data_IF_273021006229
#
_entry.id   IF_273021006229
#
_cell.length_a   1.000
_cell.length_b   1.000
_cell.length_c   1.000
_cell.angle_alpha   90.00
_cell.angle_beta   90.00
_cell.angle_gamma   90.00
#
_symmetry.space_group_name_H-M   'P 1'
#
loop_
_entity.id
_entity.type
_entity.pdbx_description
1 polymer ?
#
# COMPACT_ATOMS: atom_id res chain seq x y z
N UNK A 1 -23.60 -0.36 13.87
CA UNK A 1 -22.84 -1.03 12.31
C UNK A 1 -22.36 0.37 11.96
N UNK A 2 -20.76 0.47 12.24
CA UNK A 2 -20.71 1.88 12.46
C UNK A 2 -19.37 2.45 10.93
N UNK A 3 -19.82 3.61 11.40
CA UNK A 3 -19.09 4.48 9.62
C UNK A 3 -17.89 4.36 9.43
N UNK A 4 -17.19 3.54 10.59
CA UNK A 4 -14.98 3.05 10.30
C UNK A 4 -15.66 2.04 9.48
N UNK A 5 -16.28 1.17 9.06
CA UNK A 5 -16.23 -0.18 8.44
C UNK A 5 -16.59 0.17 6.99
N UNK A 6 -17.16 1.66 6.73
CA UNK A 6 -17.56 1.75 5.47
C UNK A 6 -16.18 2.59 4.81
N UNK A 7 -15.56 3.24 5.68
CA UNK A 7 -14.29 3.83 5.27
C UNK A 7 -12.74 2.92 4.91
N UNK A 8 -12.99 1.84 5.67
CA UNK A 8 -11.51 1.04 5.70
C UNK A 8 -11.93 0.32 4.41
N UNK A 9 -13.25 -0.15 3.90
CA UNK A 9 -12.96 -0.79 2.53
C UNK A 9 -13.37 -0.32 1.82
N UNK A 10 -13.65 0.95 1.60
CA UNK A 10 -13.37 2.69 0.29
C UNK A 10 -12.01 2.59 0.63
N UNK A 11 -10.90 2.74 1.29
CA UNK A 11 -9.56 2.99 1.36
C UNK A 11 -8.77 1.70 0.69
N UNK A 12 -9.30 0.32 0.86
CA UNK A 12 -9.14 -0.67 0.57
C UNK A 12 -9.09 -1.08 -0.70
N UNK A 13 -10.20 -0.52 -1.38
CA UNK A 13 -10.45 -0.38 -2.41
C UNK A 13 -10.06 0.97 -3.68
N UNK A 14 -9.49 1.41 -3.00
CA UNK A 14 -9.06 2.58 -4.20
C UNK A 14 -9.68 3.71 -4.90
N UNK A 15 -11.27 3.30 -3.91
CA UNK A 15 -12.20 4.62 -4.51
C UNK A 15 -12.09 5.82 -4.92
N UNK A 16 -11.71 6.46 -3.94
CA UNK A 16 -10.98 8.12 -4.10
C UNK A 16 -9.87 8.19 -4.87
N UNK A 17 -9.72 8.72 -5.52
CA UNK A 17 -8.95 9.57 -6.39
C UNK A 17 -8.58 10.87 -6.03
N UNK A 18 -7.64 11.14 -5.90
CA UNK A 18 -7.19 12.79 -5.03
C UNK A 18 -7.97 13.80 -6.05
N UNK A 19 -7.62 13.92 -7.59
CA UNK A 19 -8.30 14.43 -8.69
C UNK A 19 -9.92 15.08 -8.58
N UNK A 20 -10.77 14.24 -8.17
CA UNK A 20 -11.89 14.35 -7.93
C UNK A 20 -12.35 15.69 -6.91
N UNK A 21 -11.75 15.75 -5.96
CA UNK A 21 -11.68 16.92 -5.24
C UNK A 21 -10.86 17.97 -5.60
N UNK A 22 -10.12 18.34 -6.91
CA UNK A 22 -9.74 19.23 -7.61
C UNK A 22 -10.64 19.83 -8.32
N UNK A 23 -11.55 19.44 -9.09
CA UNK A 23 -12.14 19.74 -9.94
C UNK A 23 -13.55 20.45 -9.63
N UNK A 24 -13.73 20.05 -8.76
CA UNK A 24 -15.02 20.70 -7.94
C UNK A 24 -14.94 21.91 -7.23
N UNK A 25 -13.99 22.38 -7.08
CA UNK A 25 -13.10 23.78 -6.41
C UNK A 25 -13.04 24.88 -7.55
N UNK A 26 -12.52 24.52 -8.91
CA UNK A 26 -12.22 25.90 -9.72
C UNK A 26 -13.79 26.34 -10.26
N UNK A 27 -14.57 25.44 -10.13
CA UNK A 27 -15.98 26.06 -10.30
C UNK A 27 -17.19 26.92 -9.53
N UNK A 28 -16.71 26.29 -8.27
CA UNK A 28 -16.96 27.49 -6.75
C UNK A 28 -16.65 28.32 -7.18
N UNK A 29 -15.25 29.05 -7.79
CA UNK A 29 -14.30 30.32 -7.47
C UNK A 29 -14.82 31.03 -8.15
N UNK A 30 -15.89 30.84 -9.48
CA UNK A 30 -16.33 31.53 -10.60
C UNK A 30 -17.44 32.27 -10.31
N UNK A 31 -18.42 31.68 -8.94
CA UNK A 31 -19.55 32.07 -9.56
C UNK A 31 -20.39 33.17 -8.02
N UNK A 32 -19.41 33.60 -6.84
CA UNK A 32 -19.98 34.12 -6.11
C UNK A 32 -19.29 35.79 -5.14
N UNK A 33 -18.43 36.41 -6.16
CA UNK A 33 -18.52 37.83 -6.32
C UNK A 33 -18.17 38.49 -5.04
N UNK A 34 -18.17 37.69 -3.81
CA UNK A 34 -18.14 37.97 -2.82
C UNK A 34 -16.55 37.45 -1.80
N UNK A 35 -15.60 38.85 -1.65
CA UNK A 35 -14.65 39.00 -0.72
C UNK A 35 -14.04 37.89 0.23
N UNK A 36 -15.61 37.72 1.28
CA UNK A 36 -15.41 37.40 2.00
C UNK A 36 -15.64 35.53 2.03
N UNK A 37 -15.75 34.71 1.02
CA UNK A 37 -16.12 33.75 0.55
C UNK A 37 -14.67 33.55 -0.31
N UNK A 38 -14.20 34.23 -0.85
CA UNK A 38 -13.01 34.21 -1.21
C UNK A 38 -11.66 33.87 -0.40
N UNK A 39 -12.16 34.54 0.72
CA UNK A 39 -11.14 34.52 2.04
C UNK A 39 -11.57 33.31 2.88
N UNK A 40 -12.60 33.10 2.95
CA UNK A 40 -12.93 31.83 3.39
C UNK A 40 -12.46 30.59 2.77
N UNK A 41 -12.84 30.78 1.36
CA UNK A 41 -12.16 29.56 0.19
C UNK A 41 -10.71 29.47 0.54
N UNK A 42 -9.77 30.69 0.78
CA UNK A 42 -8.96 31.01 0.83
C UNK A 42 -7.99 29.56 1.94
N UNK A 43 -8.19 30.05 3.21
CA UNK A 43 -8.46 29.30 4.70
C UNK A 43 -8.52 28.50 4.41
N UNK A 44 -9.78 27.58 3.94
CA UNK A 44 -10.20 25.92 3.51
C UNK A 44 -9.17 25.80 3.09
N UNK A 45 -8.44 26.32 1.79
CA UNK A 45 -7.72 25.92 1.01
C UNK A 45 -5.75 25.61 1.71
N UNK A 46 -5.57 26.47 2.32
CA UNK A 46 -4.66 26.88 3.48
C UNK A 46 -4.74 25.81 4.29
N UNK A 47 -6.12 25.22 4.95
CA UNK A 47 -6.23 24.21 6.03
C UNK A 47 -6.14 23.12 4.88
N UNK A 48 -6.52 22.43 4.13
CA UNK A 48 -5.99 21.21 2.91
C UNK A 48 -5.56 21.26 2.47
N UNK A 49 -4.13 22.15 1.81
CA UNK A 49 -3.01 22.36 2.33
C UNK A 49 -2.28 21.47 3.35
N UNK A 50 -2.08 22.04 4.30
CA UNK A 50 -1.98 21.46 5.58
C UNK A 50 -2.01 20.05 5.83
N UNK A 51 -3.36 20.05 5.69
CA UNK A 51 -3.92 18.46 5.47
C UNK A 51 -3.08 17.19 4.61
N UNK A 52 -2.62 18.15 3.61
CA UNK A 52 -1.86 17.58 2.72
C UNK A 52 -0.48 16.94 3.23
N UNK A 53 0.20 18.29 4.24
CA UNK A 53 1.44 18.06 4.78
C UNK A 53 1.35 17.15 5.37
N UNK A 54 -0.01 16.42 6.35
CA UNK A 54 -0.11 15.59 7.34
C UNK A 54 0.14 14.71 7.04
N UNK A 55 -0.19 14.63 5.22
CA UNK A 55 0.68 12.94 4.80
C UNK A 55 1.88 12.60 4.49
N UNK A 56 3.13 13.72 4.63
CA UNK A 56 4.45 13.83 4.51
C UNK A 56 4.89 12.90 6.30
N UNK A 57 4.06 13.01 6.94
CA UNK A 57 4.81 12.23 7.96
C UNK A 57 4.14 11.13 8.25
N UNK A 58 3.88 10.21 6.99
CA UNK A 58 3.85 9.07 6.55
C UNK A 58 5.10 8.54 5.64
N UNK A 59 6.24 7.94 6.64
CA UNK A 59 7.33 7.69 6.16
C UNK A 59 7.56 6.48 5.45
N UNK A 60 7.92 6.20 4.24
CA UNK A 60 7.57 4.71 3.78
C UNK A 60 9.40 4.61 3.37
N UNK A 61 10.04 3.51 3.76
CA UNK A 61 11.20 2.80 3.43
C UNK A 61 11.33 1.23 3.14
N UNK A 62 11.84 1.12 2.09
CA UNK A 62 12.17 -0.58 1.67
C UNK A 62 10.89 -1.51 2.19
N UNK A 63 10.09 -0.99 2.49
CA UNK A 63 8.24 -1.49 2.56
C UNK A 63 8.30 -1.70 3.37
N UNK A 64 9.15 -0.94 4.36
CA UNK A 64 8.47 -0.27 6.36
C UNK A 64 7.72 0.97 6.03
N UNK A 65 6.70 0.93 7.18
CA UNK A 65 6.25 2.16 7.29
C UNK A 65 6.34 2.40 8.63
N UNK A 66 6.10 3.72 8.44
CA UNK A 66 6.02 4.53 10.04
C UNK A 66 5.37 6.09 10.21
N UNK A 67 4.77 5.57 11.14
CA UNK A 67 3.59 6.41 11.53
C UNK A 67 3.88 7.50 12.56
N UNK A 68 4.74 8.85 12.53
CA UNK A 68 4.86 9.74 12.62
C UNK A 68 4.60 10.90 13.11
N UNK A 69 2.75 11.02 13.01
CA UNK A 69 1.46 11.87 13.08
C UNK A 69 1.35 11.44 14.99
N UNK A 70 1.53 10.84 15.86
CA UNK A 70 1.86 10.65 17.14
C UNK A 70 2.49 11.91 17.45
N UNK A 71 3.70 12.27 16.73
CA UNK A 71 4.33 13.27 17.18
C UNK A 71 4.08 14.54 17.10
N UNK A 72 2.58 14.95 16.13
CA UNK A 72 1.68 16.09 15.60
C UNK A 72 1.01 16.46 16.80
N UNK A 73 1.13 15.73 18.07
CA UNK A 73 0.09 15.98 19.65
C UNK A 73 1.06 17.02 20.32
N UNK A 74 2.80 17.35 20.39
CA UNK A 74 3.22 18.29 21.29
C UNK A 74 3.40 19.68 20.74
N UNK A 75 2.46 20.32 19.95
CA UNK A 75 2.95 21.53 19.06
C UNK A 75 4.06 22.21 18.54
N UNK A 76 4.93 22.49 19.43
CA UNK A 76 6.05 22.70 19.55
C UNK A 76 7.28 22.50 20.55
N UNK A 77 8.27 21.74 19.84
CA UNK A 77 9.23 20.90 21.00
C UNK A 77 10.87 22.00 20.65
N UNK A 78 10.79 22.54 21.59
CA UNK A 78 11.87 23.54 22.28
C UNK A 78 13.36 22.96 22.82
N UNK A 79 14.48 22.96 22.41
CA UNK A 79 15.36 22.00 22.61
C UNK A 79 16.96 23.22 22.20
N UNK A 80 17.40 23.71 23.35
CA UNK A 80 18.48 24.72 23.36
C UNK A 80 18.37 25.77 22.37
N UNK A 81 16.77 26.48 22.33
CA UNK A 81 16.53 27.65 21.79
C UNK A 81 16.04 27.18 19.92
N UNK A 82 16.01 26.09 19.87
CA UNK A 82 15.68 25.71 18.95
C UNK A 82 14.45 25.30 18.77
N UNK A 83 13.69 25.33 17.95
CA UNK A 83 12.21 24.67 17.82
C UNK A 83 11.83 23.98 16.85
N UNK A 84 11.35 22.99 16.72
CA UNK A 84 11.09 21.48 15.63
C UNK A 84 9.63 21.18 15.66
N UNK A 85 9.06 20.67 14.72
CA UNK A 85 8.05 20.45 14.66
C UNK A 85 8.01 19.44 13.17
N UNK A 86 7.50 17.82 13.71
CA UNK A 86 7.71 17.06 12.72
C UNK A 86 6.61 17.09 11.25
N UNK A 87 5.42 17.25 12.05
CA UNK A 87 4.02 16.89 10.99
C UNK A 87 3.63 18.30 10.37
N UNK A 88 3.96 19.15 11.39
CA UNK A 88 2.82 20.44 10.99
C UNK A 88 4.01 21.61 10.90
N UNK A 89 3.81 22.44 10.07
CA UNK A 89 4.68 23.94 9.77
C UNK A 89 4.06 24.89 11.08
N UNK A 90 5.49 25.43 11.90
CA UNK A 90 5.17 26.03 12.91
C UNK A 90 5.33 27.62 11.89
N UNK A 91 4.93 28.53 12.69
CA UNK A 91 5.08 30.31 12.24
C UNK A 91 6.51 30.55 12.71
N UNK A 92 7.32 30.94 12.31
CA UNK A 92 8.05 31.63 12.89
C UNK A 92 8.05 33.02 13.11
N UNK A 93 9.12 33.87 13.73
CA UNK A 93 8.34 35.50 14.36
C UNK A 93 8.18 36.08 12.95
N UNK A 94 8.52 35.72 11.97
CA UNK A 94 8.23 36.69 10.21
C UNK A 94 6.74 36.26 10.01
N UNK A 95 5.84 35.16 10.30
CA UNK A 95 4.85 34.34 10.05
C UNK A 95 5.12 33.18 9.21
N UNK A 96 6.17 32.88 8.44
CA UNK A 96 6.76 31.78 7.59
C UNK A 96 6.72 30.65 7.91
N UNK A 97 6.05 29.92 7.07
CA UNK A 97 5.63 28.24 7.61
C UNK A 97 6.98 27.63 7.93
N UNK A 98 7.59 27.10 8.53
CA UNK A 98 8.83 26.02 8.81
C UNK A 98 8.71 25.00 9.48
N UNK A 99 9.38 23.66 9.20
CA UNK A 99 9.36 22.80 10.21
C UNK A 99 10.33 22.91 11.58
N UNK A 100 10.76 23.64 11.23
CA UNK A 100 12.22 24.26 12.17
C UNK A 100 13.22 25.61 12.32
N UNK A 101 13.17 26.00 12.99
CA UNK A 101 13.92 27.18 13.04
C UNK A 101 14.62 27.56 14.58
N UNK A 102 15.43 28.72 14.58
CA UNK A 102 16.51 28.85 16.07
C UNK A 102 15.98 30.19 16.16
N UNK A 103 16.17 30.53 17.56
CA UNK A 103 15.83 31.33 18.25
C UNK A 103 17.50 32.03 18.86
N UNK A 104 18.17 31.53 18.45
CA UNK A 104 19.34 31.35 19.34
C UNK A 104 20.21 32.92 18.79
N UNK A 105 19.63 33.74 19.38
CA UNK A 105 20.28 35.18 18.74
C UNK A 105 21.70 35.49 18.86
N UNK A 106 22.50 35.91 17.81
CA UNK A 106 23.95 35.47 18.50
C UNK A 106 24.11 37.29 18.62
N UNK A 107 23.90 37.77 20.30
CA UNK A 107 24.22 38.48 20.48
C UNK A 107 24.21 39.91 20.02
N UNK A 108 23.69 40.18 18.94
CA UNK A 108 23.13 42.12 19.11
C UNK A 108 22.11 42.27 17.42
N UNK A 109 21.13 40.88 17.31
CA UNK A 109 19.87 40.95 16.34
C UNK A 109 19.03 39.76 16.52
N UNK A 110 18.42 40.23 17.32
CA UNK A 110 16.74 38.84 17.46
C UNK A 110 16.80 38.64 16.02
N UNK A 111 17.43 37.62 15.35
CA UNK A 111 16.62 37.03 13.87
C UNK A 111 16.78 35.61 14.11
N UNK A 112 15.18 35.19 13.84
CA UNK A 112 15.31 33.66 14.04
C UNK A 112 15.88 33.40 12.52
N UNK A 113 16.04 32.43 12.52
CA UNK A 113 17.09 31.51 11.23
C UNK A 113 16.24 30.64 10.99
N UNK A 114 15.76 30.34 9.61
CA UNK A 114 14.71 28.67 9.75
C UNK A 114 15.62 28.15 8.55
N UNK A 115 15.54 26.84 9.49
CA UNK A 115 16.35 25.44 9.71
C UNK A 115 15.73 24.58 8.31
N UNK A 116 14.22 24.43 7.92
CA UNK A 116 13.88 23.82 6.77
C UNK A 116 12.89 24.77 5.96
N UNK A 117 12.59 24.30 5.01
CA UNK A 117 11.32 25.31 4.34
C UNK A 117 10.39 24.26 4.33
N UNK A 118 9.13 24.57 3.06
CA UNK A 118 8.26 23.44 3.20
C UNK A 118 8.10 22.75 2.30
N UNK A 119 9.42 21.91 2.23
CA UNK A 119 9.99 20.98 1.71
C UNK A 119 9.43 19.56 2.26
N UNK A 120 9.60 18.31 1.36
CA UNK A 120 9.72 16.85 1.91
C UNK A 120 10.36 16.62 2.40
N UNK A 121 9.97 15.22 3.91
CA UNK A 121 10.99 14.57 3.83
C UNK A 121 11.31 14.05 2.96
N UNK A 122 13.34 14.10 2.86
CA UNK A 122 14.05 13.13 1.80
C UNK A 122 15.03 12.63 2.76
N UNK A 123 15.85 11.72 1.36
CA UNK A 123 16.69 10.57 2.59
C UNK A 123 16.07 9.77 3.30
N UNK A 124 14.81 9.91 3.45
CA UNK A 124 14.35 8.25 4.05
C UNK A 124 15.23 7.18 4.21
N UNK A 125 15.82 6.72 4.91
CA UNK A 125 16.32 5.40 5.37
C UNK A 125 16.22 5.09 6.83
N UNK A 126 16.05 3.72 6.82
CA UNK A 126 15.38 2.50 8.22
C UNK A 126 17.03 1.82 8.13
N UNK A 127 17.05 2.22 9.29
CA UNK A 127 18.40 1.19 9.58
C UNK A 127 18.38 0.38 10.94
N UNK A 128 17.78 -0.52 10.24
CA UNK A 128 17.89 -2.29 10.95
C UNK A 128 19.07 -3.05 10.57
N UNK A 129 20.21 -2.65 11.86
CA UNK A 129 21.23 -3.61 11.83
C UNK A 129 21.30 -5.12 11.69
N UNK A 130 20.75 -5.91 10.79
CA UNK A 130 20.45 -7.17 10.79
C UNK A 130 21.76 -7.92 11.58
N UNK A 131 23.44 -7.54 11.08
CA UNK A 131 24.21 -7.98 11.87
C UNK A 131 24.41 -8.20 13.44
N UNK A 132 23.84 -7.02 14.29
CA UNK A 132 23.64 -6.87 15.90
C UNK A 132 22.48 -6.93 16.38
N UNK A 133 21.63 -8.03 16.52
CA UNK A 133 20.23 -8.18 17.08
C UNK A 133 19.98 -7.11 18.57
N UNK A 134 20.80 -6.51 18.50
CA UNK A 134 21.04 -5.53 20.14
C UNK A 134 20.79 -4.13 19.85
N UNK A 135 21.73 -3.65 18.12
CA UNK A 135 21.73 -2.55 17.50
C UNK A 135 20.16 -1.71 17.60
N UNK A 136 20.21 -0.38 18.22
CA UNK A 136 18.38 0.11 18.17
C UNK A 136 18.08 0.14 16.41
N UNK A 137 16.91 -0.29 16.03
CA UNK A 137 16.59 0.35 14.77
C UNK A 137 16.29 1.29 15.61
N UNK A 138 15.92 2.52 14.39
CA UNK A 138 15.89 3.73 14.02
C UNK A 138 15.55 4.04 12.92
N UNK A 139 14.57 4.81 12.18
CA UNK A 139 14.10 5.47 10.92
C UNK A 139 15.03 7.09 11.53
N UNK A 140 15.79 6.98 10.09
CA UNK A 140 16.61 8.48 9.57
C UNK A 140 15.89 9.31 8.70
N UNK A 141 15.71 10.67 8.65
CA UNK A 141 15.25 11.08 7.41
C UNK A 141 15.81 12.57 7.20
N UNK A 142 15.73 13.58 6.56
CA UNK A 142 16.00 14.69 5.96
C UNK A 142 14.95 15.75 5.75
N UNK A 143 14.73 16.92 6.25
CA UNK A 143 13.86 18.26 6.26
C UNK A 143 14.81 19.26 5.32
N UNK A 144 14.94 19.17 4.07
CA UNK A 144 15.75 20.60 3.61
C UNK A 144 15.39 21.58 3.73
N UNK A 145 15.52 22.84 2.68
CA UNK A 145 14.93 24.23 2.24
C UNK A 145 15.26 25.02 3.10
N UNK A 146 15.83 25.40 3.94
CA UNK A 146 16.37 26.06 4.99
C UNK A 146 16.81 26.99 4.55
N UNK A 147 17.65 28.73 5.45
CA UNK A 147 18.37 29.62 4.75
C UNK A 147 19.67 29.56 4.39
N UNK A 148 20.54 30.15 3.89
CA UNK A 148 21.80 29.99 3.78
C UNK A 148 22.33 29.60 4.88
N UNK A 149 23.18 28.92 5.26
CA UNK A 149 24.14 28.80 6.27
C UNK A 149 25.31 29.84 6.61
N UNK A 150 25.43 29.96 7.70
CA UNK A 150 26.10 31.02 7.69
C UNK A 150 27.67 30.31 7.85
N UNK A 151 27.95 29.71 8.52
CA UNK A 151 28.99 28.77 8.24
C UNK A 151 29.48 28.63 7.07
N UNK A 152 28.72 27.97 5.44
CA UNK A 152 29.28 27.88 4.52
C UNK A 152 27.98 28.26 3.47
N UNK A 153 28.04 29.31 3.01
CA UNK A 153 27.15 30.08 2.07
C UNK A 153 27.00 29.38 0.40
N UNK A 154 27.20 28.10 0.50
CA UNK A 154 26.99 27.27 -0.78
C UNK A 154 25.81 26.29 -0.23
N UNK A 155 25.46 26.00 1.11
CA UNK A 155 24.70 25.31 1.54
C UNK A 155 23.41 26.08 2.26
N UNK A 156 22.39 25.36 1.89
CA UNK A 156 21.14 26.05 2.54
C UNK A 156 21.27 25.11 4.04
N UNK A 157 20.46 25.61 4.59
CA UNK A 157 20.24 24.92 6.56
C UNK A 157 18.97 23.46 6.46
N UNK A 158 19.42 22.49 6.72
CA UNK A 158 18.63 20.84 6.93
C UNK A 158 18.78 20.34 8.51
N UNK A 159 17.48 20.16 8.42
CA UNK A 159 17.61 19.25 9.80
C UNK A 159 17.64 17.89 9.59
N UNK A 160 18.23 17.31 10.50
CA UNK A 160 18.29 15.63 10.46
C UNK A 160 18.09 15.09 11.63
N UNK A 161 16.50 14.15 11.42
CA UNK A 161 16.26 13.23 12.50
C UNK A 161 16.04 12.04 12.11
N UNK A 162 16.84 11.80 13.60
CA UNK A 162 17.10 10.13 14.23
C UNK A 162 16.03 9.80 15.39
N UNK A 163 15.08 9.49 14.64
CA UNK A 163 13.86 8.52 15.57
C UNK A 163 14.58 6.87 15.59
N UNK A 164 14.55 7.08 17.31
CA UNK A 164 14.86 5.25 17.79
C UNK A 164 13.79 4.42 18.22
N UNK A 165 13.10 3.57 17.96
CA UNK A 165 11.84 2.93 18.01
C UNK A 165 12.29 2.44 19.73
N UNK A 166 11.24 2.98 20.10
CA UNK A 166 11.27 2.47 21.79
C UNK A 166 9.72 2.18 21.68
N UNK A 167 9.17 1.31 22.05
CA UNK A 167 7.70 0.61 22.01
C UNK A 167 7.05 1.37 23.48
N UNK A 168 8.00 1.36 24.53
CA UNK A 168 7.38 2.15 25.52
C UNK A 168 6.81 3.52 25.67
N UNK A 169 8.20 3.88 24.74
CA UNK A 169 7.82 5.62 25.04
C UNK A 169 6.94 6.32 23.97
N UNK A 170 5.28 5.83 24.71
CA UNK A 170 4.06 6.18 24.01
C UNK A 170 3.72 8.08 23.56
N UNK A 171 3.99 8.20 25.08
CA UNK A 171 4.45 9.86 25.61
C UNK A 171 4.98 11.09 24.34
N UNK A 172 4.82 12.31 24.92
CA UNK A 172 5.38 13.40 23.84
C UNK A 172 6.87 13.21 24.68
N UNK A 173 7.97 12.88 23.34
CA UNK A 173 8.97 12.68 23.62
C UNK A 173 9.99 14.12 24.12
N UNK A 174 10.39 13.62 25.04
CA UNK A 174 11.81 14.29 26.18
C UNK A 174 12.31 14.62 25.53
N UNK A 175 12.54 15.63 24.81
CA UNK A 175 13.63 16.11 24.16
C UNK A 175 14.89 17.45 25.39
N UNK A 176 16.16 16.88 25.57
CA UNK A 176 17.35 17.19 26.01
C UNK A 176 18.50 17.92 25.22
N UNK A 177 18.76 18.71 25.53
CA UNK A 177 20.02 19.35 24.53
C UNK A 177 20.93 18.67 24.21
N UNK A 178 21.18 17.11 24.74
CA UNK A 178 21.99 15.96 24.36
C UNK A 178 21.84 15.43 23.22
N UNK A 179 20.27 15.72 22.98
CA UNK A 179 19.68 15.06 22.00
C UNK A 179 19.77 15.56 20.55
N UNK A 180 20.46 17.04 20.68
CA UNK A 180 20.44 17.91 19.41
C UNK A 180 22.07 17.71 19.49
N UNK A 181 22.95 17.22 18.48
CA UNK A 181 24.00 17.64 18.04
C UNK A 181 24.21 18.42 17.21
N UNK A 182 24.99 19.20 17.36
CA UNK A 182 25.89 20.41 16.55
C UNK A 182 26.87 20.71 15.31
N UNK A 183 27.43 19.28 15.79
CA UNK A 183 28.47 19.29 14.96
C UNK A 183 28.72 19.50 13.41
N UNK A 184 27.45 19.57 12.91
CA UNK A 184 27.63 20.21 11.52
C UNK A 184 26.62 21.33 11.66
N UNK A 185 26.96 22.38 11.97
CA UNK A 185 26.36 23.90 11.85
C UNK A 185 25.27 23.91 10.89
N UNK A 186 25.38 23.31 9.90
CA UNK A 186 24.52 23.73 8.62
C UNK A 186 23.45 22.81 8.79
N UNK A 187 23.53 21.19 8.96
CA UNK A 187 22.93 20.48 9.39
C UNK A 187 22.44 19.57 11.05
N UNK A 188 21.87 20.51 11.62
CA UNK A 188 21.45 19.96 12.76
C UNK A 188 20.98 18.40 13.13
N UNK A 189 21.31 17.49 14.03
CA UNK A 189 21.02 16.19 13.86
C UNK A 189 20.24 15.96 15.38
N UNK A 190 18.74 15.72 15.04
CA UNK A 190 18.18 15.38 16.22
C UNK A 190 17.60 14.07 16.54
N UNK A 191 18.41 13.42 17.82
CA UNK A 191 18.01 12.18 18.05
C UNK A 191 17.62 11.73 18.97
N UNK A 192 16.22 10.84 18.94
CA UNK A 192 15.48 10.20 20.20
C UNK A 192 14.71 9.52 20.14
N UNK A 193 14.52 8.81 20.96
CA UNK A 193 13.49 7.75 21.40
C UNK A 193 12.26 7.63 21.36
N UNK A 194 10.88 6.93 20.62
CA UNK A 194 9.63 7.09 20.60
C UNK A 194 9.16 6.20 20.16
N UNK A 195 8.23 5.58 20.08
CA UNK A 195 7.37 4.54 19.96
C UNK A 195 6.88 4.89 18.04
N UNK A 196 6.74 6.03 17.31
CA UNK A 196 6.93 5.97 16.33
C UNK A 196 7.97 5.89 15.25
N UNK A 197 9.46 5.88 16.19
CA UNK A 197 9.90 5.12 15.59
C UNK A 197 10.23 3.89 15.16
N UNK A 198 9.16 3.17 15.34
CA UNK A 198 9.06 1.66 15.37
C UNK A 198 8.19 1.60 14.22
N UNK A 199 8.75 0.19 13.59
CA UNK A 199 7.62 0.17 11.94
C UNK A 199 6.32 -0.25 12.67
N UNK A 200 5.39 0.26 12.05
CA UNK A 200 3.90 0.00 11.95
C UNK A 200 3.45 -0.92 11.12
N UNK A 201 4.38 -1.61 10.11
CA UNK A 201 4.44 -2.56 9.14
C UNK A 201 5.97 -2.62 8.77
N UNK A 202 6.29 -4.14 8.81
CA UNK A 202 7.51 -4.06 8.13
C UNK A 202 6.90 -5.75 7.37
N UNK A 203 7.50 -5.41 6.14
CA UNK A 203 7.45 -6.61 4.90
C UNK A 203 8.14 -7.49 5.86
N UNK A 204 7.96 -8.78 5.51
CA UNK A 204 8.58 -10.33 5.83
C UNK A 204 10.02 -9.99 5.11
N UNK A 205 11.18 -10.39 5.71
CA UNK A 205 12.44 -10.42 5.43
C UNK A 205 12.48 -10.97 4.08
N UNK A 206 11.49 -12.30 3.83
CA UNK A 206 11.27 -12.71 2.05
C UNK A 206 11.32 -11.72 1.16
N UNK A 207 10.17 -11.16 1.68
CA UNK A 207 9.89 -10.13 0.96
C UNK A 207 11.29 -8.85 0.56
N UNK A 208 11.93 -8.39 1.32
CA UNK A 208 13.10 -7.78 1.38
C UNK A 208 14.50 -8.46 1.00
N UNK A 209 14.42 -9.54 1.12
CA UNK A 209 15.66 -10.62 0.10
C UNK A 209 14.92 -10.35 -1.25
N UNK A 210 13.85 -10.91 -1.53
CA UNK A 210 13.98 -10.35 -3.01
C UNK A 210 13.62 -9.41 -3.78
N UNK A 211 13.50 -8.43 -3.26
CA UNK A 211 13.63 -6.53 -3.44
C UNK A 211 15.18 -6.51 -3.62
N UNK A 212 15.87 -6.89 -2.08
CA UNK A 212 17.41 -6.30 -3.04
C UNK A 212 18.26 -7.16 -3.86
N UNK A 213 17.65 -8.45 -3.88
CA UNK A 213 18.03 -9.20 -4.76
C UNK A 213 17.05 -9.31 -6.14
N UNK A 214 16.97 -8.34 -7.01
CA UNK A 214 15.72 -8.76 -8.39
C UNK A 214 16.13 -9.46 -9.35
N UNK A 215 17.27 -10.29 -9.11
CA UNK A 215 17.78 -11.64 -10.09
C UNK A 215 16.67 -12.89 -9.49
N UNK A 216 17.14 -13.08 -8.58
CA UNK A 216 16.28 -14.19 -8.19
C UNK A 216 14.86 -13.76 -7.83
N UNK A 217 14.26 -12.85 -7.54
CA UNK A 217 12.89 -12.28 -8.11
C UNK A 217 12.30 -12.83 -9.28
N UNK A 218 13.22 -12.51 -10.73
CA UNK A 218 13.28 -12.31 -11.60
C UNK A 218 13.13 -13.31 -12.22
N UNK A 219 14.24 -14.49 -11.37
CA UNK A 219 14.69 -16.07 -11.89
C UNK A 219 13.01 -16.18 -11.63
N UNK A 220 12.47 -16.16 -10.78
CA UNK A 220 11.33 -17.00 -10.13
C UNK A 220 9.99 -16.69 -11.10
N UNK A 221 9.92 -15.51 -11.30
CA UNK A 221 8.82 -15.18 -11.81
C UNK A 221 9.06 -15.37 -13.55
N UNK A 222 10.06 -15.60 -13.82
CA UNK A 222 10.76 -16.11 -15.35
C UNK A 222 10.04 -17.77 -15.02
N UNK A 223 9.78 -18.67 -14.62
CA UNK A 223 9.58 -19.72 -14.10
C UNK A 223 8.33 -20.07 -14.06
N UNK A 224 7.76 -19.00 -12.67
CA UNK A 224 6.49 -19.21 -12.17
C UNK A 224 5.54 -18.61 -13.87
N UNK A 225 6.00 -17.64 -14.50
CA UNK A 225 5.19 -16.80 -15.23
C UNK A 225 5.13 -18.20 -16.56
N UNK A 226 6.02 -19.03 -17.12
CA UNK A 226 6.10 -19.66 -18.15
C UNK A 226 5.20 -21.14 -17.86
N UNK A 227 4.73 -21.71 -15.99
CA UNK A 227 4.41 -22.78 -16.04
C UNK A 227 2.35 -21.74 -16.14
N UNK A 228 2.23 -21.11 -15.18
CA UNK A 228 1.02 -20.38 -15.83
C UNK A 228 0.61 -19.98 -16.74
N UNK A 229 1.67 -19.70 -17.88
CA UNK A 229 1.37 -19.14 -19.18
C UNK A 229 0.53 -20.14 -19.80
N UNK A 230 1.21 -21.44 -19.73
CA UNK A 230 1.23 -22.57 -20.33
C UNK A 230 0.03 -23.78 -19.52
N UNK A 231 0.11 -23.41 -18.34
CA UNK A 231 -0.75 -24.88 -17.83
C UNK A 231 -1.56 -23.83 -16.53
N UNK A 232 -1.35 -22.76 -16.57
CA UNK A 232 -2.35 -21.72 -15.53
C UNK A 232 -3.63 -22.32 -15.45
N UNK A 233 -4.30 -22.87 -16.44
CA UNK A 233 -6.08 -23.18 -16.29
C UNK A 233 -5.87 -24.50 -15.48
N UNK A 234 -5.02 -25.15 -15.55
CA UNK A 234 -5.02 -26.44 -14.73
C UNK A 234 -4.44 -26.35 -13.76
N UNK A 235 -3.63 -25.30 -13.52
CA UNK A 235 -3.16 -25.23 -11.88
C UNK A 235 -4.09 -24.53 -10.72
N UNK A 236 -4.78 -23.68 -11.65
CA UNK A 236 -6.01 -22.48 -10.84
C UNK A 236 -6.60 -22.88 -9.66
N UNK A 237 -7.05 -23.98 -9.79
CA UNK A 237 -7.85 -24.60 -8.76
C UNK A 237 -7.21 -24.82 -7.35
N UNK A 238 -5.78 -25.45 -7.87
CA UNK A 238 -4.61 -25.49 -6.84
C UNK A 238 -4.55 -24.10 -5.89
N UNK A 239 -4.13 -23.19 -7.33
CA UNK A 239 -3.38 -22.22 -6.18
C UNK A 239 -4.61 -21.33 -5.95
N UNK A 240 -5.83 -21.11 -6.19
CA UNK A 240 -6.72 -20.84 -5.54
C UNK A 240 -7.29 -21.01 -3.72
N UNK A 241 -7.20 -22.38 -4.11
CA UNK A 241 -7.10 -23.61 -2.85
C UNK A 241 -6.09 -23.05 -1.66
N UNK A 242 -4.36 -22.98 -2.85
CA UNK A 242 -3.72 -22.54 -1.32
C UNK A 242 -3.87 -21.18 -1.28
N UNK A 243 -3.79 -19.93 -2.05
CA UNK A 243 -3.92 -18.86 -1.74
C UNK A 243 -5.06 -18.41 -0.68
N UNK A 244 -6.17 -19.07 -0.77
CA UNK A 244 -7.27 -18.81 0.32
C UNK A 244 -7.03 -19.39 1.76
N UNK A 245 -6.33 -21.36 1.72
CA UNK A 245 -6.39 -21.90 2.80
C UNK A 245 -4.96 -21.09 3.69
N UNK A 246 -4.29 -20.51 2.53
CA UNK A 246 -2.77 -19.49 2.93
C UNK A 246 -3.72 -18.12 3.70
N UNK A 247 -4.78 -17.26 3.38
CA UNK A 247 -5.28 -16.03 4.13
C UNK A 247 -5.44 -17.03 5.41
N UNK A 248 -6.26 -18.23 5.29
CA UNK A 248 -7.08 -18.39 6.70
C UNK A 248 -6.04 -18.85 7.30
N UNK A 249 -4.77 -19.33 7.09
CA UNK A 249 -3.77 -19.88 8.23
C UNK A 249 -3.33 -18.85 8.69
N UNK A 250 -3.03 -17.34 8.14
CA UNK A 250 -2.64 -16.55 8.48
C UNK A 250 -3.67 -15.76 9.66
N UNK A 251 -4.68 -15.79 8.97
CA UNK A 251 -5.96 -14.91 10.12
C UNK A 251 -5.61 -15.31 10.98
N UNK A 252 -5.99 -17.45 11.39
CA UNK A 252 -5.55 -17.92 12.47
C UNK A 252 -4.53 -17.63 13.32
N UNK A 253 -3.60 -17.49 12.77
CA UNK A 253 -2.07 -17.71 13.39
C UNK A 253 -2.28 -15.88 14.31
N UNK A 254 -3.05 -15.12 13.17
CA UNK A 254 -3.18 -13.54 13.54
C UNK A 254 -3.88 -13.39 15.12
N UNK A 255 -5.14 -14.05 14.94
CA UNK A 255 -5.85 -14.57 15.94
C UNK A 255 -5.22 -15.31 17.31
N UNK A 256 -4.71 -16.34 17.25
CA UNK A 256 -3.77 -16.64 18.07
C UNK A 256 -2.73 -15.95 18.45
N UNK A 257 -2.14 -15.09 17.98
CA UNK A 257 -1.62 -14.11 18.12
C UNK A 257 -1.83 -12.96 19.22
N UNK A 258 -2.99 -12.52 18.92
CA UNK A 258 -3.78 -11.54 19.39
C UNK A 258 -4.27 -12.09 20.97
N UNK A 259 -5.01 -13.40 21.06
CA UNK A 259 -5.36 -14.23 22.25
C UNK A 259 -3.41 -15.18 23.33
N UNK A 260 -2.24 -14.31 22.73
CA UNK A 260 -1.38 -14.84 23.65
C UNK A 260 -0.90 -16.39 23.24
N UNK A 261 -1.52 -17.04 22.34
CA UNK A 261 -1.63 -18.45 21.73
C UNK A 261 0.68 -18.73 21.37
N UNK A 262 1.09 -17.22 20.75
CA UNK A 262 2.33 -17.11 20.14
C UNK A 262 3.08 -16.76 21.27
N UNK A 263 2.74 -16.37 22.37
CA UNK A 263 3.96 -15.70 23.15
C UNK A 263 5.50 -16.53 23.23
N UNK A 264 5.34 -18.14 22.89
CA UNK A 264 6.84 -18.84 22.94
C UNK A 264 7.65 -18.72 22.00
N UNK A 265 6.82 -18.11 21.09
CA UNK A 265 7.58 -17.57 19.68
C UNK A 265 8.29 -16.57 19.96
N UNK A 266 8.11 -15.18 20.38
CA UNK A 266 8.92 -14.11 21.34
C UNK A 266 9.71 -14.35 22.49
N UNK A 267 9.52 -15.18 23.23
CA UNK A 267 10.19 -15.67 24.25
C UNK A 267 11.80 -16.99 24.51
N UNK A 268 11.45 -17.40 23.01
CA UNK A 268 12.61 -18.45 22.39
C UNK A 268 12.60 -19.24 23.57
N UNK A 269 14.19 -19.53 23.98
CA UNK A 269 14.42 -20.30 24.70
C UNK A 269 13.99 -19.83 25.80
N UNK A 270 13.65 -18.86 26.95
CA UNK A 270 12.84 -19.05 27.90
C UNK A 270 11.39 -19.41 28.03
N UNK A 271 11.20 -19.86 27.19
CA UNK A 271 9.77 -20.27 27.17
C UNK A 271 9.22 -21.66 27.91
N UNK A 272 7.97 -21.17 28.83
CA UNK A 272 7.24 -22.48 29.70
C UNK A 272 7.00 -23.56 28.50
N UNK A 273 6.93 -24.90 29.17
CA UNK A 273 6.56 -26.01 28.56
C UNK A 273 5.46 -25.92 27.81
N UNK A 274 4.45 -25.36 29.06
CA UNK A 274 2.87 -25.04 28.38
C UNK A 274 2.66 -23.99 27.23
N UNK A 275 3.69 -23.25 27.33
CA UNK A 275 3.50 -22.08 26.29
C UNK A 275 4.11 -22.42 24.82
N UNK A 276 4.76 -23.47 24.50
CA UNK A 276 5.14 -24.24 23.85
C UNK A 276 4.15 -24.89 23.37
N UNK A 277 3.49 -25.94 23.99
CA UNK A 277 2.20 -26.94 23.60
C UNK A 277 1.23 -25.83 22.89
N UNK A 278 0.57 -25.07 23.93
CA UNK A 278 -0.21 -24.07 23.22
C UNK A 278 0.14 -23.42 21.84
N UNK A 279 1.48 -23.05 21.68
CA UNK A 279 1.72 -22.62 20.11
C UNK A 279 1.70 -23.79 19.85
N UNK A 280 2.58 -25.07 19.46
CA UNK A 280 2.07 -26.13 18.53
C UNK A 280 0.75 -26.37 17.95
N UNK A 281 -0.02 -26.28 19.10
CA UNK A 281 -1.61 -26.77 18.79
C UNK A 281 -2.28 -25.55 17.96
N UNK A 282 -1.49 -24.48 18.19
CA UNK A 282 -2.44 -23.60 17.69
C UNK A 282 -1.89 -23.80 15.90
N UNK A 283 -0.36 -24.02 15.54
CA UNK A 283 -0.06 -24.48 14.55
C UNK A 283 -0.94 -25.71 13.71
N UNK A 284 -1.30 -26.72 14.37
CA UNK A 284 -1.70 -27.65 13.67
C UNK A 284 -3.18 -27.42 13.67
N UNK A 285 -3.56 -26.82 14.49
CA UNK A 285 -5.40 -26.35 14.42
C UNK A 285 -5.32 -25.29 12.90
N UNK A 286 -4.56 -24.37 12.96
CA UNK A 286 -4.59 -23.24 12.04
C UNK A 286 -3.86 -23.88 10.41
N UNK A 287 -3.06 -25.11 10.70
CA UNK A 287 -3.10 -25.63 9.49
C UNK A 287 -4.54 -26.79 9.14
N UNK A 288 -4.77 -27.47 9.64
CA UNK A 288 -6.18 -28.06 9.25
C UNK A 288 -7.21 -27.60 9.28
N UNK A 289 -7.93 -26.28 9.66
CA UNK A 289 -8.67 -25.36 9.23
C UNK A 289 -7.60 -24.16 7.95
N UNK A 290 -6.84 -24.43 7.43
CA UNK A 290 -6.24 -23.71 6.19
C UNK A 290 -6.50 -25.02 4.72
N UNK A 291 -6.42 -26.31 5.60
CA UNK A 291 -6.66 -27.08 4.47
C UNK A 291 -8.24 -27.57 4.31
N UNK A 292 -8.83 -27.35 5.43
CA UNK A 292 -10.17 -27.78 5.09
C UNK A 292 -11.14 -26.80 4.43
N UNK A 293 -10.45 -25.34 4.79
CA UNK A 293 -11.07 -23.86 3.76
C UNK A 293 -10.58 -24.42 2.51
N UNK A 294 -9.23 -24.62 2.13
CA UNK A 294 -8.89 -24.51 0.79
C UNK A 294 -9.44 -25.18 0.18
N UNK A 295 -10.02 -27.02 0.50
CA UNK A 295 -10.66 -27.80 -0.10
C UNK A 295 -12.17 -27.53 -0.29
N UNK A 296 -12.39 -26.89 0.50
CA UNK A 296 -14.52 -26.51 0.68
C UNK A 296 -14.14 -25.13 -0.90
N UNK A 297 -12.91 -24.31 -0.69
CA UNK A 297 -12.81 -23.49 -1.99
C UNK A 297 -12.98 -23.99 -3.33
N UNK A 298 -12.01 -25.15 -3.21
CA UNK A 298 -11.68 -26.17 -4.26
C UNK A 298 -13.10 -26.21 -5.24
N UNK A 299 -14.00 -26.59 -4.12
CA UNK A 299 -15.82 -27.28 -4.38
C UNK A 299 -16.20 -25.78 -4.87
N UNK A 300 -16.43 -24.66 -4.74
CA UNK A 300 -17.02 -23.61 -4.68
C UNK A 300 -16.07 -22.84 -5.85
N UNK A 301 -15.33 -22.63 -6.68
CA UNK A 301 -14.94 -22.28 -7.23
C UNK A 301 -15.52 -21.19 -8.10
N UNK A 302 -16.69 -22.05 -8.91
CA UNK A 302 -17.47 -21.79 -10.12
C UNK A 302 -18.69 -20.48 -9.44
N UNK A 303 -19.04 -20.98 -8.05
CA UNK A 303 -19.38 -19.27 -7.18
C UNK A 303 -19.04 -17.93 -7.01
N UNK A 304 -17.64 -18.53 -6.39
CA UNK A 304 -16.43 -17.16 -6.22
C UNK A 304 -16.20 -16.61 -7.78
N UNK A 305 -16.08 -17.45 -8.71
CA UNK A 305 -15.73 -16.62 -10.27
C UNK A 305 -16.89 -15.63 -10.71
N UNK A 306 -18.20 -16.14 -10.36
CA UNK A 306 -19.28 -15.70 -10.43
C UNK A 306 -19.57 -14.61 -9.96
N UNK A 307 -19.55 -14.42 -8.64
CA UNK A 307 -19.62 -13.38 -7.56
C UNK A 307 -18.45 -12.31 -7.63
N UNK A 308 -17.06 -12.71 -8.17
CA UNK A 308 -15.77 -11.75 -8.70
C UNK A 308 -16.82 -11.48 -10.01
N UNK A 309 -17.48 -12.03 -10.98
CA UNK A 309 -17.75 -10.98 -12.27
C UNK A 309 -19.34 -10.42 -12.01
N UNK A 310 -19.91 -10.71 -10.88
CA UNK A 310 -21.04 -9.34 -10.03
C UNK A 310 -20.52 -8.11 -9.69
N UNK A 311 -19.28 -8.57 -9.40
CA UNK A 311 -18.67 -7.24 -8.30
C UNK A 311 -17.78 -6.35 -9.57
N UNK A 312 -17.63 -7.04 -10.44
CA UNK A 312 -16.92 -6.77 -11.86
C UNK A 312 -17.88 -5.44 -12.36
N UNK A 313 -18.80 -6.26 -12.43
CA UNK A 313 -20.03 -5.62 -13.53
C UNK A 313 -20.96 -4.98 -12.69
N UNK A 314 -20.83 -5.04 -11.15
CA UNK A 314 -21.21 -3.54 -10.57
C UNK A 314 -20.20 -2.22 -10.56
N UNK A 315 -18.80 -2.46 -10.66
CA UNK A 315 -18.15 -1.33 -11.54
C UNK A 315 -18.20 -0.49 -12.73
N UNK A 316 -18.24 -1.44 -13.56
CA UNK A 316 -18.84 -1.47 -15.29
C UNK A 316 -19.71 -0.15 -15.37
N UNK A 317 -21.11 -1.36 -14.35
CA UNK A 317 -22.07 -0.25 -14.44
C UNK A 317 -21.99 1.58 -13.88
N UNK A 318 -21.48 1.07 -12.64
CA UNK A 318 -20.93 2.52 -12.12
C UNK A 318 -20.16 3.65 -13.11
N UNK A 319 -19.54 2.65 -13.86
CA UNK A 319 -18.62 3.72 -15.00
C UNK A 319 -19.28 4.21 -15.49
N UNK A 320 -20.44 3.48 -16.10
CA UNK A 320 -20.98 3.57 -17.71
C UNK A 320 -21.95 4.80 -17.02
N UNK A 321 -22.34 4.93 -15.70
CA UNK A 321 -23.50 5.42 -15.28
C UNK A 321 -22.48 6.90 -15.44
N UNK A 322 -21.10 7.16 -14.30
CA UNK A 322 -20.89 8.35 -14.12
C UNK A 322 -19.67 8.97 -15.84
N UNK A 323 -19.46 8.04 -16.82
CA UNK A 323 -19.16 8.57 -18.03
C UNK A 323 -20.25 8.88 -19.02
N UNK A 324 -21.61 8.15 -18.99
CA UNK A 324 -22.13 8.64 -19.65
C UNK A 324 -23.70 9.37 -19.35
N UNK A 325 -24.31 8.71 -18.36
CA UNK A 325 -25.72 9.20 -17.89
C UNK A 325 -25.42 10.09 -16.66
N UNK A 326 -24.50 10.68 -16.24
CA UNK A 326 -24.58 11.68 -15.56
C UNK A 326 -24.30 13.38 -16.19
N UNK A 327 -24.04 13.45 -17.26
CA UNK A 327 -24.14 14.53 -18.20
C UNK A 327 -25.44 14.63 -18.74
N UNK A 328 -26.17 13.81 -18.67
CA UNK A 328 -27.77 13.85 -19.06
C UNK A 328 -28.89 13.86 -18.34
N UNK A 329 -28.88 13.08 -17.17
CA UNK A 329 -30.10 12.55 -16.22
C UNK A 329 -29.65 12.42 -14.87
N UNK A 330 -29.54 13.08 -13.69
CA UNK A 330 -29.26 12.79 -12.51
C UNK A 330 -29.80 12.02 -11.65
N UNK A 331 -30.43 10.86 -11.55
CA UNK A 331 -31.41 10.17 -10.79
C UNK A 331 -30.83 8.95 -10.67
N UNK A 332 -30.79 8.90 -8.92
CA UNK A 332 -30.17 7.59 -8.25
C UNK A 332 -30.93 6.49 -8.61
N UNK A 333 -32.17 6.20 -9.45
CA UNK A 333 -32.85 5.62 -10.06
C UNK A 333 -32.01 4.77 -11.11
N UNK A 334 -31.54 5.10 -11.62
CA UNK A 334 -30.73 5.07 -13.28
C UNK A 334 -29.22 4.69 -12.88
N UNK A 335 -28.69 5.34 -11.89
CA UNK A 335 -27.69 4.69 -10.93
C UNK A 335 -27.69 3.26 -10.21
N UNK A 336 -28.65 2.71 -9.75
CA UNK A 336 -29.29 1.87 -9.19
C UNK A 336 -29.48 0.18 -10.42
N UNK A 337 -30.23 0.93 -11.24
CA UNK A 337 -30.35 -0.09 -12.14
C UNK A 337 -28.82 -0.32 -12.88
N UNK A 338 -28.45 0.60 -13.41
CA UNK A 338 -27.06 0.30 -14.24
C UNK A 338 -25.91 -0.48 -13.69
N UNK A 339 -25.63 -0.24 -12.08
CA UNK A 339 -25.54 -0.63 -11.34
C UNK A 339 -25.58 -2.79 -10.78
N UNK A 340 -27.28 -2.72 -11.28
CA UNK A 340 -27.90 -3.64 -10.89
C UNK A 340 -27.79 -4.55 -12.50
N UNK A 341 -28.19 -4.35 -13.37
CA UNK A 341 -27.98 -4.72 -14.54
C UNK A 341 -26.60 -5.20 -15.10
N UNK A 342 -25.59 -4.33 -14.64
CA UNK A 342 -24.35 -4.84 -14.73
C UNK A 342 -24.01 -6.04 -14.13
N UNK A 343 -24.53 -5.85 -12.95
CA UNK A 343 -23.77 -7.33 -11.76
C UNK A 343 -24.56 -8.31 -12.29
N UNK A 344 -25.71 -8.18 -12.86
CA UNK A 344 -26.14 -9.31 -13.19
C UNK A 344 -25.18 -10.03 -14.67
N UNK A 345 -25.59 -9.00 -15.68
CA UNK A 345 -25.16 -9.22 -16.50
C UNK A 345 -23.70 -10.60 -16.99
N UNK A 346 -23.12 -9.70 -15.87
CA UNK A 346 -21.42 -9.87 -16.02
C UNK A 346 -21.08 -11.09 -14.94
N UNK A 347 -22.17 -11.25 -14.07
CA UNK A 347 -22.20 -12.45 -13.17
C UNK A 347 -22.91 -13.37 -13.72
N UNK A 348 -23.91 -13.33 -14.67
CA UNK A 348 -24.04 -14.47 -15.47
C UNK A 348 -23.30 -14.58 -16.68
N UNK A 349 -22.20 -14.32 -17.23
CA UNK A 349 -21.66 -14.17 -18.30
C UNK A 349 -20.77 -14.67 -17.69
N UNK A 350 -19.98 -14.21 -16.73
CA UNK A 350 -18.92 -15.33 -15.62
C UNK A 350 -19.25 -16.79 -15.41
N UNK A 351 -20.45 -17.08 -15.21
CA UNK A 351 -20.98 -18.10 -15.17
C UNK A 351 -20.93 -18.84 -16.04
N UNK A 352 -21.43 -18.19 -17.27
CA UNK A 352 -21.93 -19.10 -18.43
C UNK A 352 -20.46 -19.37 -18.95
N UNK A 353 -19.18 -18.68 -19.22
CA UNK A 353 -18.00 -18.64 -20.04
C UNK A 353 -16.87 -18.38 -18.69
N UNK A 354 -16.82 -18.80 -17.45
CA UNK A 354 -15.62 -19.25 -16.31
C UNK A 354 -14.67 -20.00 -17.11
N UNK A 355 -14.90 -20.81 -18.12
CA UNK A 355 -13.73 -21.86 -18.28
C UNK A 355 -12.58 -20.87 -19.24
N UNK A 356 -13.07 -19.75 -20.27
CA UNK A 356 -12.74 -19.37 -21.20
C UNK A 356 -12.16 -18.39 -20.69
N UNK A 357 -12.93 -17.42 -19.55
CA UNK A 357 -12.40 -16.04 -18.48
C UNK A 357 -10.86 -17.28 -17.98
N UNK A 358 -11.01 -17.99 -17.51
CA UNK A 358 -10.20 -18.62 -16.43
C UNK A 358 -8.64 -18.89 -17.51
N UNK A 359 -8.95 -19.08 -18.53
CA UNK A 359 -8.15 -19.41 -19.61
C UNK A 359 -7.64 -18.23 -20.16
N UNK A 360 -7.93 -16.86 -20.64
CA UNK A 360 -7.71 -15.68 -20.48
C UNK A 360 -6.78 -15.20 -19.68
N UNK A 361 -7.06 -14.96 -18.35
CA UNK A 361 -6.94 -14.13 -17.12
C UNK A 361 -5.30 -15.57 -16.74
N UNK A 362 -5.67 -16.45 -16.45
CA UNK A 362 -4.56 -17.32 -16.08
C UNK A 362 -3.06 -16.99 -17.19
N UNK A 363 -4.01 -16.98 -19.12
CA UNK A 363 -2.53 -16.78 -19.63
C UNK A 363 -1.73 -15.41 -19.81
N UNK A 364 -2.89 -14.38 -19.84
CA UNK A 364 -1.85 -13.05 -19.68
C UNK A 364 -1.31 -12.37 -18.40
N UNK A 365 -1.35 -13.04 -17.16
CA UNK A 365 -1.17 -12.77 -15.81
C UNK A 365 -0.29 -13.27 -15.84
N UNK A 366 0.45 -14.89 -16.61
CA UNK A 366 1.49 -15.79 -16.80
C UNK A 366 2.31 -14.70 -17.97
N UNK A 367 1.48 -14.43 -18.86
CA UNK A 367 2.68 -13.98 -19.73
C UNK A 367 3.26 -12.48 -19.15
N UNK A 368 2.60 -11.83 -18.25
CA UNK A 368 3.20 -10.73 -18.02
C UNK A 368 4.28 -11.07 -16.89
N UNK A 369 4.09 -11.95 -15.66
CA UNK A 369 4.65 -12.51 -14.61
C UNK A 369 6.29 -12.89 -15.53
N UNK A 370 5.52 -13.53 -16.42
CA UNK A 370 7.18 -13.79 -17.44
C UNK A 370 8.11 -12.73 -18.02
N UNK A 371 7.53 -11.82 -18.70
CA UNK A 371 7.61 -10.75 -19.38
C UNK A 371 8.73 -9.39 -18.09
N UNK A 372 7.90 -9.29 -17.25
CA UNK A 372 8.02 -8.52 -15.84
C UNK A 372 9.30 -9.15 -15.30
N UNK A 373 9.24 -10.83 -15.57
CA UNK A 373 10.40 -11.32 -14.94
C UNK A 373 12.00 -11.03 -15.27
N UNK A 374 11.67 -11.02 -16.55
CA UNK A 374 13.43 -10.15 -17.76
C UNK A 374 12.98 -9.15 -17.86
N UNK A 375 12.51 -8.27 -17.72
CA UNK A 375 12.50 -6.64 -17.18
C UNK A 375 13.43 -6.23 -16.06
N UNK A 376 13.31 -7.73 -15.05
CA UNK A 376 14.22 -7.25 -13.55
C UNK A 376 15.77 -7.30 -14.34
N UNK A 377 15.89 -7.91 -15.70
CA UNK A 377 17.43 -8.29 -16.49
C UNK A 377 17.56 -7.13 -16.98
N UNK A 378 16.79 -7.16 -18.18
CA UNK A 378 16.73 -6.14 -18.86
C UNK A 378 17.05 -4.71 -18.50
N UNK A 379 16.13 -4.22 -17.57
CA UNK A 379 15.73 -2.81 -17.27
C UNK A 379 15.03 -2.32 -18.06
N UNK A 380 15.21 -0.95 -17.58
CA UNK A 380 14.10 -0.28 -18.16
C UNK A 380 12.38 -0.16 -18.02
N UNK A 381 12.05 -1.38 -17.57
CA UNK A 381 10.62 -0.82 -17.29
C UNK A 381 10.20 -0.23 -16.10
N UNK A 382 9.18 0.58 -15.91
CA UNK A 382 9.08 1.85 -14.87
C UNK A 382 8.49 0.70 -14.33
N UNK A 383 8.69 1.08 -12.82
CA UNK A 383 8.07 0.71 -11.39
C UNK A 383 6.73 1.21 -11.56
N UNK A 384 6.00 0.20 -11.29
CA UNK A 384 4.10 0.81 -11.50
C UNK A 384 4.00 1.66 -10.43
N UNK A 385 4.17 1.86 -9.45
CA UNK A 385 4.38 2.63 -8.17
C UNK A 385 4.90 4.16 -8.35
N UNK A 386 5.83 3.84 -9.44
CA UNK A 386 6.83 4.93 -9.39
C UNK A 386 5.70 5.84 -10.92
N UNK A 387 5.14 5.11 -11.70
CA UNK A 387 4.38 5.46 -12.60
C UNK A 387 2.78 6.27 -12.45
N UNK A 388 2.60 5.42 -11.04
CA UNK A 388 1.39 6.02 -10.32
C UNK A 388 1.81 7.51 -9.80
N UNK A 389 3.25 7.30 -8.87
CA UNK A 389 3.48 8.50 -8.32
C UNK A 389 3.39 9.86 -9.60
N UNK A 390 4.32 9.40 -10.69
CA UNK A 390 4.32 10.75 -11.62
C UNK A 390 3.23 10.83 -11.73
N UNK A 391 2.32 10.21 -12.29
CA UNK A 391 0.66 9.89 -12.51
C UNK A 391 0.38 11.44 -11.68
N UNK A 392 0.41 11.03 -10.50
CA UNK A 392 -1.32 11.58 -9.65
C UNK A 392 -0.16 12.99 -9.39
N UNK A 393 1.35 13.24 -9.81
CA UNK A 393 1.79 14.36 -9.77
C UNK A 393 2.20 15.77 -10.95
N UNK A 394 1.43 15.32 -11.78
CA UNK A 394 1.13 15.71 -12.97
C UNK A 394 3.07 15.95 -13.74
N UNK A 395 4.14 14.88 -13.77
CA UNK A 395 5.68 14.59 -13.94
C UNK A 395 5.53 13.81 -14.72
N UNK A 396 4.47 13.60 -15.85
CA UNK A 396 4.49 12.47 -16.88
C UNK A 396 5.39 12.77 -17.81
N UNK A 397 6.67 12.55 -18.10
CA UNK A 397 7.52 12.93 -19.53
C UNK A 397 7.49 11.87 -20.50
N UNK A 398 6.09 10.97 -20.75
CA UNK A 398 5.83 10.05 -21.71
C UNK A 398 6.94 9.01 -21.13
N UNK A 399 6.10 7.66 -21.72
CA UNK A 399 6.78 6.29 -21.95
C UNK A 399 7.74 6.17 -23.14
N UNK A 400 8.91 5.56 -22.61
CA UNK A 400 10.03 4.90 -23.19
C UNK A 400 9.35 4.01 -24.50
N UNK A 401 9.55 4.18 -25.67
CA UNK A 401 9.12 2.84 -26.66
C UNK A 401 9.55 1.57 -26.57
N UNK A 402 10.70 1.07 -25.43
CA UNK A 402 10.87 -0.09 -24.53
C UNK A 402 9.69 -0.77 -23.83
N UNK A 403 9.31 0.62 -23.10
CA UNK A 403 7.69 -0.43 -22.77
C UNK A 403 6.74 -0.91 -23.80
N UNK A 404 6.57 0.38 -24.88
CA UNK A 404 5.44 -0.95 -25.37
C UNK A 404 6.31 -2.01 -26.40
N UNK A 405 7.49 -2.19 -26.44
CA UNK A 405 7.97 -3.72 -26.97
C UNK A 405 7.26 -4.66 -25.94
N UNK A 406 7.77 -4.38 -24.22
CA UNK A 406 7.17 -5.17 -23.54
C UNK A 406 5.97 -5.38 -23.40
N UNK A 407 4.89 -4.34 -23.28
CA UNK A 407 3.49 -4.50 -23.87
C UNK A 407 3.04 -5.39 -25.40
N UNK A 408 3.79 -4.89 -25.84
CA UNK A 408 3.79 -6.10 -27.24
C UNK A 408 3.83 -7.63 -26.96
N UNK A 409 5.18 -7.95 -26.33
CA UNK A 409 5.72 -9.09 -25.89
C UNK A 409 4.73 -10.07 -24.61
N UNK A 410 3.80 -9.10 -24.15
CA UNK A 410 2.56 -9.59 -23.30
C UNK A 410 1.53 -10.26 -24.34
N UNK A 411 1.42 -9.33 -24.88
CA UNK A 411 -0.18 -9.93 -26.00
C UNK A 411 0.26 -11.07 -26.33
N UNK A 412 1.54 -10.91 -27.45
CA UNK A 412 2.13 -12.03 -28.29
C UNK A 412 2.07 -13.38 -27.34
N UNK A 413 2.45 -13.22 -26.03
CA UNK A 413 2.61 -14.68 -25.33
C UNK A 413 1.45 -14.86 -24.35
N UNK A 414 0.65 -14.02 -24.06
CA UNK A 414 -0.87 -14.42 -23.57
C UNK A 414 -1.48 -15.15 -24.61
N UNK A 415 -1.20 -14.56 -26.12
CA UNK A 415 -2.41 -15.32 -26.93
C UNK A 415 -2.09 -16.54 -27.58
N UNK A 416 -0.34 -16.76 -27.36
CA UNK A 416 -0.20 -18.02 -27.29
C UNK A 416 0.01 -18.87 -26.31
N UNK A 417 -0.24 -18.61 -24.92
CA UNK A 417 -0.63 -19.33 -24.17
C UNK A 417 -1.89 -19.69 -23.83
N UNK A 418 -3.16 -18.97 -24.61
CA UNK A 418 -4.43 -18.94 -24.92
C UNK A 418 -4.57 -20.23 -25.80
N UNK A 419 -3.94 -20.01 -26.80
CA UNK A 419 -4.26 -20.86 -28.08
C UNK A 419 -3.45 -22.45 -27.72
N UNK A 420 -2.65 -22.49 -26.57
CA UNK A 420 -2.00 -23.58 -26.46
C UNK A 420 -2.73 -24.18 -24.86
N UNK A 421 -3.58 -23.43 -24.21
CA UNK A 421 -4.33 -24.30 -23.09
C UNK A 421 -5.31 -24.14 -23.41
N UNK A 422 -6.22 -23.92 -24.61
CA UNK A 422 -7.66 -24.37 -25.51
C UNK A 422 -7.32 -25.51 -26.11
N UNK A 423 -5.85 -25.93 -26.37
CA UNK A 423 -5.83 -26.96 -27.17
C UNK A 423 -5.21 -28.03 -26.53
N UNK A 424 -4.65 -27.84 -25.10
CA UNK A 424 -4.41 -28.89 -23.98
C UNK A 424 -5.89 -29.68 -23.43
N UNK A 425 -6.87 -29.43 -23.61
CA UNK A 425 -8.64 -30.12 -23.76
C UNK A 425 -8.94 -30.22 -22.17
N UNK A 426 -8.26 -28.77 -21.87
CA UNK A 426 -9.28 -28.95 -19.76
C UNK A 426 -10.71 -29.04 -19.32
N UNK A 427 -11.00 -29.88 -20.58
CA UNK A 427 -12.11 -30.62 -20.87
C UNK A 427 -12.68 -31.47 -20.11
N UNK A 428 -11.55 -32.46 -20.21
CA UNK A 428 -11.67 -33.85 -19.47
C UNK A 428 -12.03 -33.71 -17.95
N UNK A 429 -11.18 -32.66 -17.58
CA UNK A 429 -11.17 -32.54 -15.42
C UNK A 429 -12.43 -32.72 -15.07
N UNK A 430 -13.59 -31.72 -16.06
CA UNK A 430 -15.53 -31.39 -15.07
C UNK A 430 -15.79 -32.01 -15.24
N UNK A 431 -16.15 -33.63 -16.10
CA UNK A 431 -17.29 -35.00 -15.55
C UNK A 431 -16.64 -35.31 -14.79
N UNK A 432 -15.56 -35.61 -14.08
CA UNK A 432 -15.40 -36.03 -12.58
C UNK A 432 -16.21 -35.06 -11.42
N UNK A 433 -16.63 -33.66 -11.89
CA UNK A 433 -17.05 -32.73 -11.22
C UNK A 433 -18.94 -32.85 -11.59
N UNK A 434 -19.04 -32.63 -12.37
CA UNK A 434 -20.66 -32.63 -12.59
C UNK A 434 -21.11 -34.38 -13.18
N UNK A 435 -20.36 -35.53 -12.79
CA UNK A 435 -20.52 -36.85 -12.67
C UNK A 435 -21.12 -36.93 -10.54
N UNK A 436 -20.58 -36.02 -9.96
CA UNK A 436 -21.61 -36.15 -8.60
C UNK A 436 -22.90 -35.54 -8.99
N UNK A 437 -23.19 -34.74 -9.24
CA UNK A 437 -24.70 -34.09 -9.48
C UNK A 437 -25.62 -34.58 -10.21
N UNK A 438 -24.92 -35.61 -11.26
CA UNK A 438 -25.82 -36.75 -11.76
C UNK A 438 -26.25 -37.97 -11.48
N UNK A 439 -25.53 -38.39 -10.38
CA UNK A 439 -25.04 -39.32 -9.29
C UNK A 439 -26.38 -38.98 -8.63
N UNK A 440 -26.61 -37.94 -7.92
CA UNK A 440 -27.39 -37.65 -7.31
C UNK A 440 -28.99 -37.51 -7.74
N UNK A 441 -29.01 -37.22 -8.91
CA UNK A 441 -30.52 -36.77 -9.73
C UNK A 441 -30.89 -38.37 -10.21
N UNK A 442 -29.84 -39.34 -10.29
CA UNK A 442 -30.24 -40.87 -10.83
C UNK A 442 -30.65 -41.65 -9.58
N UNK A 443 -29.77 -41.06 -8.58
CA UNK A 443 -29.85 -41.60 -7.34
C UNK A 443 -31.42 -41.55 -6.57
N UNK A 444 -32.18 -40.02 -7.09
CA UNK A 444 -33.58 -39.87 -6.49
C UNK A 444 -34.49 -40.47 -7.60
N UNK A 445 -34.25 -40.70 -8.93
CA UNK A 445 -34.55 -40.93 -9.81
C UNK A 445 -34.96 -43.43 -9.86
N UNK A 446 -34.23 -43.40 -8.96
CA UNK A 446 -34.14 -45.03 -8.05
C UNK A 446 -34.58 -44.86 -7.32
N UNK A 447 -35.37 -44.28 -6.70
CA UNK A 447 -36.34 -44.76 -5.28
C UNK A 447 -37.28 -44.01 -5.51
#
# INVERSE_FOLDING_TARGET
MNRLQTISLAVFLGLINAQDLMMQDAQFLQDTGSIEKAMQAKEYASDKAEDLTRLNCLLYNDLTFFDLRVLEKGNTYKVAGHNFNFCRRLKDEDGEKTFAYSDVGSGFLDSTTRLTGGGKPQNIKSVVNDTDANAPRHIYFEIDGGEECAADKKKNYKVIYEVFCDAEAKDIPTLFSKNLDLTDKCAPKLSFTHASGCPVFQATSIVRYLSENPWALGAILIVFGTIVTFWGGKFFPYVLASVAGGITFLAILLLASILGALIALEKGKQSTPGEITLAVMSLIVALGLAVFVGFFIKRIQRTGLTALGAVAGFFVGFLLYTFVFIQWLQHVGLLIASCGIGALLFGFLAYKFDRHIIIYLTSFIGAYAFIRGISMYAGKFPNEIFLIQQLKNNAFDGLGWEFYLYLVAIVILGVLGCIRQFRQNYHKHDDEYVGYHDKDDNFKKAK
#
